data_IF_774871732794
#
_entry.id   IF_774871732794
#
_cell.length_a   1.000
_cell.length_b   1.000
_cell.length_c   1.000
_cell.angle_alpha   90.00
_cell.angle_beta   90.00
_cell.angle_gamma   90.00
#
_symmetry.space_group_name_H-M   'P 1'
#
loop_
_entity.id
_entity.type
_entity.pdbx_description
1 polymer ?
#
# COMPACT_ATOMS: atom_id res chain seq x y z
N UNK A 1 -7.38 10.11 32.29
CA UNK A 1 -7.14 9.31 30.61
C UNK A 1 -6.81 9.87 29.08
N UNK A 2 -5.86 10.18 28.69
CA UNK A 2 -6.20 11.19 27.74
C UNK A 2 -5.84 9.67 26.45
N UNK A 3 -7.34 9.79 26.06
CA UNK A 3 -7.51 8.32 24.39
C UNK A 3 -6.22 9.08 23.75
N UNK A 4 -4.74 8.66 22.85
CA UNK A 4 -4.41 8.67 21.83
C UNK A 4 -5.61 7.82 20.83
N UNK A 5 -6.36 8.69 20.29
CA UNK A 5 -6.97 8.52 18.92
C UNK A 5 -6.10 7.26 18.19
N UNK A 6 -6.28 5.86 17.68
CA UNK A 6 -5.53 5.39 16.82
C UNK A 6 -4.93 5.90 15.20
N UNK A 7 -4.31 7.28 15.47
CA UNK A 7 -4.14 7.97 14.41
C UNK A 7 -3.32 7.15 13.20
N UNK A 8 -3.79 6.56 12.19
CA UNK A 8 -3.29 5.50 11.06
C UNK A 8 -1.71 6.48 10.28
N UNK A 9 -0.98 5.02 11.48
CA UNK A 9 0.58 5.25 11.08
C UNK A 9 0.56 4.86 9.44
N UNK A 10 0.48 5.77 8.76
CA UNK A 10 0.56 6.19 7.09
C UNK A 10 1.47 5.50 6.81
N UNK A 11 3.25 5.99 7.47
CA UNK A 11 4.19 5.72 7.20
C UNK A 11 4.20 4.19 7.46
N UNK A 12 4.32 3.49 8.36
CA UNK A 12 4.10 1.58 9.28
C UNK A 12 3.51 1.23 7.47
N UNK A 13 1.94 1.58 7.10
CA UNK A 13 1.13 1.01 6.22
C UNK A 13 1.76 0.95 4.99
N UNK A 14 2.76 2.25 4.47
CA UNK A 14 3.20 2.08 3.56
C UNK A 14 4.41 1.64 3.07
N UNK A 15 4.99 1.60 4.57
CA UNK A 15 6.34 0.45 4.31
C UNK A 15 5.88 -1.14 4.24
N UNK A 16 4.32 -1.60 5.05
CA UNK A 16 4.33 -2.63 4.96
C UNK A 16 3.82 -3.28 3.65
N UNK A 17 2.81 -2.28 3.02
CA UNK A 17 2.32 -2.31 1.91
C UNK A 17 4.09 -2.54 0.64
N UNK A 18 5.14 -1.78 0.49
CA UNK A 18 6.16 -1.48 -0.24
C UNK A 18 6.49 -3.21 -0.18
N UNK A 19 7.23 -3.39 1.55
CA UNK A 19 7.56 -4.58 1.53
C UNK A 19 6.98 -5.93 1.12
N UNK A 20 5.47 -5.92 1.53
CA UNK A 20 5.22 -6.83 0.16
C UNK A 20 4.48 -7.06 -0.58
N UNK A 21 4.69 -6.15 -1.22
CA UNK A 21 4.78 -5.57 -3.05
C UNK A 21 5.66 -6.36 -3.82
N UNK A 22 6.85 -6.20 -3.01
CA UNK A 22 8.38 -6.51 -3.46
C UNK A 22 8.25 -8.11 -3.67
N UNK A 23 7.78 -9.19 -2.79
CA UNK A 23 7.70 -10.25 -2.75
C UNK A 23 6.65 -10.89 -3.45
N UNK A 24 5.41 -10.09 -3.76
CA UNK A 24 4.16 -10.92 -4.02
C UNK A 24 4.17 -10.88 -5.39
N UNK A 25 3.81 -11.72 -6.26
CA UNK A 25 4.09 -12.51 -7.41
C UNK A 25 2.32 -12.52 -8.16
N UNK A 26 1.61 -12.62 -7.55
CA UNK A 26 0.40 -12.60 -7.98
C UNK A 26 -0.51 -11.19 -8.38
N UNK A 27 -0.87 -10.77 -8.87
CA UNK A 27 -1.85 -9.31 -8.72
C UNK A 27 -2.81 -9.55 -9.05
N UNK A 28 -3.40 -10.54 -8.34
CA UNK A 28 -4.97 -10.19 -7.92
C UNK A 28 -4.41 -10.33 -6.19
N UNK A 29 -3.62 -10.40 -5.56
CA UNK A 29 -3.31 -10.84 -4.05
C UNK A 29 -2.86 -9.42 -3.96
N UNK A 30 -1.89 -8.79 -5.39
CA UNK A 30 -1.52 -7.38 -4.75
C UNK A 30 -2.41 -6.39 -4.84
N UNK A 31 -3.45 -6.47 -5.69
CA UNK A 31 -4.45 -5.30 -5.82
C UNK A 31 -5.74 -5.23 -4.58
N UNK A 32 -6.21 -6.67 -3.97
CA UNK A 32 -6.56 -6.65 -2.67
C UNK A 32 -6.38 -6.08 -1.61
N UNK A 33 -4.80 -6.25 -1.38
CA UNK A 33 -3.63 -5.34 -0.08
C UNK A 33 -3.83 -4.39 -0.74
N UNK A 34 -3.46 -3.92 -1.71
CA UNK A 34 -3.61 -2.01 -2.15
C UNK A 34 -4.92 -1.80 -1.90
N UNK A 35 -5.80 -1.92 -2.52
CA UNK A 35 -7.67 -1.63 -1.62
C UNK A 35 -7.51 -1.44 -0.84
N UNK A 36 -7.39 -2.83 0.37
CA UNK A 36 -7.32 -2.64 1.82
C UNK A 36 -6.25 -1.48 2.42
N UNK A 37 -4.78 -1.22 2.09
CA UNK A 37 -4.14 -0.07 2.21
C UNK A 37 -4.41 0.93 1.92
N UNK A 38 -4.98 1.33 1.08
CA UNK A 38 -5.45 2.40 0.04
C UNK A 38 -6.68 3.27 0.96
N UNK A 39 -7.37 2.69 1.39
CA UNK A 39 -8.69 2.86 2.09
C UNK A 39 -8.53 3.09 3.95
N UNK A 40 -7.40 2.34 4.23
CA UNK A 40 -7.01 3.00 5.44
C UNK A 40 -6.22 4.21 6.02
N UNK A 41 -5.60 4.76 4.52
CA UNK A 41 -4.69 5.99 4.18
C UNK A 41 -5.60 7.45 3.34
N UNK A 42 -7.07 7.10 3.88
CA UNK A 42 -8.36 8.14 3.39
C UNK A 42 -8.11 8.94 4.09
N UNK A 43 -8.13 10.51 3.23
CA UNK A 43 -7.79 11.57 4.20
C UNK A 43 -6.27 11.77 3.88
N UNK A 44 -5.37 10.97 3.59
CA UNK A 44 -3.75 11.37 3.54
C UNK A 44 -3.06 10.65 2.14
N UNK A 45 -3.65 12.23 1.37
CA UNK A 45 -3.52 12.46 0.15
C UNK A 45 -1.88 11.74 -0.49
N UNK A 46 -0.96 12.59 0.45
CA UNK A 46 0.28 12.15 -0.01
C UNK A 46 0.58 11.05 0.10
N UNK A 47 -0.17 9.97 1.40
CA UNK A 47 0.50 8.53 1.29
C UNK A 47 -1.07 7.81 0.05
N UNK A 48 -1.44 8.02 0.13
CA UNK A 48 -2.38 7.55 -1.03
C UNK A 48 -1.28 7.42 -2.67
N UNK A 49 -1.43 8.93 -2.91
CA UNK A 49 -0.34 9.26 -3.99
C UNK A 49 1.03 7.83 -4.07
N UNK A 50 1.68 7.88 -2.67
CA UNK A 50 2.66 6.83 -2.52
C UNK A 50 2.50 5.35 -2.68
N UNK A 51 0.98 5.05 -2.30
CA UNK A 51 0.47 3.62 -2.32
C UNK A 51 0.52 3.28 -3.52
N UNK A 52 0.05 3.98 -4.88
CA UNK A 52 -0.49 4.30 -5.94
C UNK A 52 0.44 4.10 -6.63
N UNK A 53 1.46 4.46 -6.39
CA UNK A 53 3.07 4.61 -7.20
C UNK A 53 3.47 3.09 -6.72
N UNK A 54 3.86 2.40 -5.83
CA UNK A 54 3.84 1.16 -5.53
C UNK A 54 3.49 0.42 -6.37
N UNK A 55 2.07 0.25 -6.22
CA UNK A 55 1.18 -0.41 -6.76
C UNK A 55 1.70 -0.73 -8.70
N UNK A 56 1.41 0.42 -9.10
CA UNK A 56 1.92 0.85 -10.28
C UNK A 56 3.54 -0.11 -10.74
N UNK A 57 4.21 1.07 -9.91
CA UNK A 57 5.32 -0.37 -10.10
C UNK A 57 5.70 -1.58 -9.81
N UNK A 58 5.11 -2.15 -9.30
CA UNK A 58 4.84 -3.59 -8.76
C UNK A 58 4.21 -4.43 -10.14
N UNK A 59 3.13 -3.43 -10.75
CA UNK A 59 2.17 -4.49 -11.61
C UNK A 59 3.08 -4.46 -12.85
N UNK A 60 3.97 -3.61 -12.93
CA UNK A 60 4.60 -3.17 -14.35
C UNK A 60 5.95 -3.88 -14.48
N UNK A 61 6.74 -4.47 -13.22
CA UNK A 61 7.66 -5.46 -13.13
C UNK A 61 6.62 -7.01 -13.07
N UNK A 62 5.79 -6.98 -12.63
CA UNK A 62 4.93 -8.65 -13.21
C UNK A 62 4.81 -8.70 -14.61
N UNK A 63 4.44 -7.36 -15.35
CA UNK A 63 4.02 -7.44 -16.94
C UNK A 63 5.41 -7.54 -17.61
N UNK A 64 6.16 -7.40 -16.78
CA UNK A 64 7.59 -7.17 -17.91
C UNK A 64 8.49 -9.04 -17.46
N UNK A 65 7.92 -9.48 -16.27
CA UNK A 65 8.38 -10.82 -16.28
C UNK A 65 8.03 -11.97 -16.68
N UNK A 66 6.90 -11.74 -17.54
CA UNK A 66 6.15 -12.25 -17.73
C UNK A 66 6.09 -12.50 -19.45
#
# INVERSE_FOLDING_TARGET
TNQKSPSVDCEQILKDFSDYASKETDKKKLIERYQHDWQLLAGHDDAQTKCVQVMNIRVNELKQAA
#
